data_IF_928362988155
#
_entry.id   IF_928362988155
#
_cell.length_a   1.000
_cell.length_b   1.000
_cell.length_c   1.000
_cell.angle_alpha   90.00
_cell.angle_beta   90.00
_cell.angle_gamma   90.00
#
_symmetry.space_group_name_H-M   'P 1'
#
loop_
_entity.id
_entity.type
_entity.pdbx_description
1 polymer ?
#
# COMPACT_ATOMS: atom_id res chain seq x y z
N UNK A 1 23.38 -9.94 85.56
CA UNK A 1 23.00 -9.12 85.31
C UNK A 1 22.66 -10.02 83.23
N UNK A 2 21.93 -9.87 82.55
CA UNK A 2 21.77 -10.43 81.63
C UNK A 2 21.84 -9.65 80.41
N UNK A 3 22.74 -10.03 79.56
CA UNK A 3 22.83 -9.57 78.44
C UNK A 3 21.78 -10.57 77.52
N UNK A 4 20.62 -10.42 76.86
CA UNK A 4 20.08 -10.77 75.90
C UNK A 4 20.70 -10.75 74.33
N UNK A 5 21.25 -11.88 74.39
CA UNK A 5 21.93 -12.10 72.89
C UNK A 5 21.01 -12.00 71.84
N UNK A 6 20.75 -11.16 71.23
CA UNK A 6 19.33 -10.65 69.73
C UNK A 6 19.70 -12.05 68.90
N UNK A 7 18.75 -12.86 69.07
CA UNK A 7 18.23 -13.69 68.05
C UNK A 7 17.97 -13.29 66.80
N UNK A 8 19.15 -13.36 65.55
CA UNK A 8 19.29 -12.58 64.71
C UNK A 8 18.36 -13.62 63.65
N UNK A 9 17.26 -12.92 63.02
CA UNK A 9 16.38 -13.59 62.46
C UNK A 9 16.66 -13.98 60.73
N UNK A 10 16.40 -15.61 61.04
CA UNK A 10 17.13 -16.50 59.61
C UNK A 10 15.47 -15.92 58.90
N UNK A 11 14.82 -15.55 59.14
CA UNK A 11 13.35 -14.91 58.37
C UNK A 11 13.41 -13.91 57.37
N UNK A 12 13.96 -13.00 57.88
CA UNK A 12 13.86 -11.71 57.12
C UNK A 12 14.73 -11.59 55.86
N UNK A 13 15.77 -12.22 55.88
CA UNK A 13 16.96 -12.33 54.97
C UNK A 13 15.72 -13.23 53.67
N UNK A 14 15.51 -14.10 53.76
CA UNK A 14 14.32 -15.05 53.12
C UNK A 14 13.21 -14.06 51.93
N UNK A 15 12.31 -13.56 53.39
CA UNK A 15 11.54 -12.56 52.71
C UNK A 15 11.25 -11.66 51.73
N UNK A 16 12.88 -10.47 52.32
CA UNK A 16 13.11 -9.95 51.16
C UNK A 16 13.97 -10.56 49.45
N UNK A 17 14.22 -11.74 49.54
CA UNK A 17 14.62 -12.33 48.66
C UNK A 17 12.91 -12.55 47.75
N UNK A 18 12.20 -13.15 48.46
CA UNK A 18 10.92 -13.46 47.77
C UNK A 18 9.81 -12.26 47.33
N UNK A 19 10.36 -11.25 48.10
CA UNK A 19 9.66 -10.09 47.48
C UNK A 19 10.23 -9.44 46.43
N UNK A 20 11.25 -9.26 46.56
CA UNK A 20 12.80 -8.80 45.49
C UNK A 20 11.79 -9.64 43.69
N UNK A 21 12.06 -11.27 43.50
CA UNK A 21 11.68 -12.13 42.91
C UNK A 21 10.37 -11.45 42.14
N UNK A 22 9.13 -11.13 43.11
CA UNK A 22 7.46 -10.68 42.98
C UNK A 22 7.67 -9.90 41.81
N UNK A 23 8.63 -8.96 42.72
CA UNK A 23 8.75 -7.48 41.81
C UNK A 23 9.62 -7.20 40.48
N UNK A 24 10.25 -8.71 40.30
CA UNK A 24 10.79 -8.81 39.16
C UNK A 24 9.82 -9.32 38.17
N UNK A 25 9.51 -10.52 38.52
CA UNK A 25 8.33 -11.55 37.86
C UNK A 25 7.48 -9.72 37.04
N UNK A 26 6.47 -9.14 38.10
CA UNK A 26 5.65 -8.32 37.93
C UNK A 26 6.62 -7.23 36.69
N UNK A 27 7.62 -6.52 37.00
CA UNK A 27 8.13 -5.94 35.86
C UNK A 27 8.69 -6.65 34.63
N UNK A 28 9.14 -7.86 34.37
CA UNK A 28 9.12 -8.58 32.99
C UNK A 28 7.74 -8.42 32.95
N UNK A 29 6.61 -9.14 33.76
CA UNK A 29 5.31 -9.53 32.93
C UNK A 29 4.65 -7.82 32.12
N UNK A 30 4.82 -6.98 32.68
CA UNK A 30 4.76 -5.52 32.40
C UNK A 30 5.27 -5.07 30.96
N UNK A 31 6.39 -5.12 31.04
CA UNK A 31 7.18 -5.15 29.80
C UNK A 31 7.25 -6.06 28.81
N UNK A 32 6.61 -7.31 28.93
CA UNK A 32 6.32 -8.02 27.74
C UNK A 32 4.78 -7.82 27.54
N UNK A 33 4.15 -7.59 28.29
CA UNK A 33 2.65 -6.88 27.55
C UNK A 33 2.88 -5.58 26.98
N UNK A 34 3.85 -4.63 27.17
CA UNK A 34 3.71 -3.29 26.69
C UNK A 34 4.49 -3.91 24.94
N UNK A 35 5.24 -4.58 25.20
CA UNK A 35 5.91 -5.20 23.69
C UNK A 35 4.76 -5.93 22.96
N UNK A 36 3.94 -6.76 23.23
CA UNK A 36 2.79 -7.12 23.08
C UNK A 36 1.50 -6.36 22.33
N UNK A 37 1.88 -5.35 23.43
CA UNK A 37 0.51 -4.11 23.12
C UNK A 37 1.08 -3.40 21.75
N UNK A 38 2.64 -3.29 21.25
CA UNK A 38 3.47 -2.63 20.45
C UNK A 38 3.07 -3.43 18.98
N UNK A 39 3.06 -4.44 19.17
CA UNK A 39 3.56 -5.25 18.01
C UNK A 39 2.58 -5.11 16.73
N UNK A 40 1.07 -5.14 17.11
CA UNK A 40 0.09 -5.24 15.92
C UNK A 40 0.42 -3.43 15.63
N UNK A 41 0.42 -2.68 16.15
CA UNK A 41 0.96 -1.30 15.38
C UNK A 41 2.16 -1.10 14.49
N UNK A 42 3.27 -2.11 14.84
CA UNK A 42 4.36 -2.31 14.42
C UNK A 42 4.15 -2.99 12.82
N UNK A 43 3.54 -3.74 13.15
CA UNK A 43 3.25 -4.63 11.63
C UNK A 43 1.92 -3.36 10.70
N UNK A 44 1.20 -3.23 10.99
CA UNK A 44 0.06 -2.37 10.46
C UNK A 44 0.83 -1.42 10.17
N UNK A 45 1.49 -0.32 10.72
CA UNK A 45 2.61 0.71 10.58
C UNK A 45 3.00 -0.51 8.95
N UNK A 46 4.10 -1.05 8.94
CA UNK A 46 4.39 -1.89 7.86
C UNK A 46 4.28 -1.73 6.91
N UNK A 47 3.03 -2.90 7.14
CA UNK A 47 2.07 -3.41 6.39
C UNK A 47 1.27 -2.32 5.17
N UNK A 48 1.21 -1.11 6.03
CA UNK A 48 0.56 0.33 5.10
C UNK A 48 1.53 0.75 4.45
N UNK A 49 3.23 0.88 4.58
CA UNK A 49 4.06 1.57 4.29
C UNK A 49 4.16 0.60 2.83
N UNK A 50 4.72 -0.64 3.06
CA UNK A 50 4.92 -1.55 1.80
C UNK A 50 3.56 -1.24 0.48
N UNK A 51 2.30 -1.36 1.18
CA UNK A 51 1.12 -0.90 0.05
C UNK A 51 0.91 0.86 -0.60
N UNK A 52 1.97 1.54 0.37
CA UNK A 52 2.36 2.42 0.06
C UNK A 52 3.13 2.80 -1.10
N UNK A 53 4.32 1.78 -0.84
CA UNK A 53 5.22 1.86 -2.24
C UNK A 53 4.19 1.40 -3.24
N UNK A 54 3.80 0.31 -3.09
CA UNK A 54 3.37 -0.89 -4.01
C UNK A 54 2.25 0.31 -5.38
N UNK A 55 1.71 1.15 -4.25
CA UNK A 55 0.66 2.32 -4.74
C UNK A 55 1.34 3.37 -5.82
N UNK A 56 2.39 3.71 -5.61
CA UNK A 56 3.53 4.76 -5.97
C UNK A 56 4.05 3.49 -7.18
N UNK A 57 4.38 2.47 -7.22
CA UNK A 57 4.70 1.98 -8.54
C UNK A 57 3.87 1.69 -9.47
N UNK A 58 2.87 1.14 -8.99
CA UNK A 58 1.63 1.06 -9.90
C UNK A 58 1.08 2.36 -10.82
N UNK A 59 1.37 3.47 -9.48
CA UNK A 59 0.96 4.59 -10.60
C UNK A 59 2.32 5.08 -11.59
N UNK A 60 3.50 4.49 -11.21
CA UNK A 60 4.49 5.26 -12.00
C UNK A 60 4.38 4.43 -13.58
N UNK A 61 4.12 3.00 -13.31
CA UNK A 61 3.80 2.23 -14.05
C UNK A 61 2.54 2.50 -15.03
N UNK A 62 1.62 2.72 -14.58
CA UNK A 62 0.55 2.76 -15.79
C UNK A 62 -0.04 4.55 -16.00
N UNK A 63 0.73 5.42 -15.17
CA UNK A 63 0.18 6.79 -15.42
C UNK A 63 1.68 7.61 -15.63
N UNK A 64 2.79 7.29 -16.08
CA UNK A 64 4.47 7.66 -16.28
C UNK A 64 4.96 7.26 -16.92
N UNK A 65 4.60 5.62 -16.90
CA UNK A 65 5.16 4.69 -18.47
C UNK A 65 4.36 5.19 -19.76
N UNK A 66 4.75 4.90 -20.57
CA UNK A 66 4.24 5.34 -21.93
C UNK A 66 3.74 3.55 -22.34
N UNK A 67 4.52 2.82 -21.97
CA UNK A 67 4.51 1.11 -22.19
C UNK A 67 4.71 0.36 -22.99
N UNK A 68 5.34 -0.73 -23.64
CA UNK A 68 6.01 -0.97 -24.21
C UNK A 68 5.05 -2.01 -25.19
N UNK A 69 4.75 -1.80 -26.34
CA UNK A 69 5.67 -0.58 -27.28
C UNK A 69 4.82 0.63 -26.67
N UNK A 70 5.43 1.56 -27.03
CA UNK A 70 4.86 3.24 -26.76
C UNK A 70 3.66 3.46 -27.37
N UNK A 71 3.47 3.24 -28.67
CA UNK A 71 2.54 3.45 -29.42
C UNK A 71 1.36 2.84 -29.14
N UNK A 72 1.62 1.03 -28.70
CA UNK A 72 0.23 0.47 -28.67
C UNK A 72 -0.25 0.15 -29.98
N UNK A 73 -0.65 -0.63 -30.89
CA UNK A 73 -1.52 -1.41 -31.52
C UNK A 73 -2.38 -1.43 -30.95
N UNK A 74 -3.49 -1.16 -31.36
CA UNK A 74 -4.86 -1.50 -30.91
C UNK A 74 -5.24 -3.36 -30.90
N UNK A 75 -4.68 -3.64 -31.54
CA UNK A 75 -5.23 -4.93 -31.88
C UNK A 75 -4.61 -5.97 -30.83
N UNK A 76 -3.40 -5.40 -30.25
CA UNK A 76 -3.13 -6.76 -29.05
C UNK A 76 -2.79 -5.56 -27.74
N UNK A 77 -2.22 -6.33 -26.78
CA UNK A 77 -2.25 -5.71 -25.72
C UNK A 77 -0.69 -5.85 -25.85
N UNK A 78 -0.10 -4.49 -25.51
CA UNK A 78 1.26 -4.18 -24.97
C UNK A 78 2.14 -5.41 -23.89
N UNK A 79 3.08 -5.08 -23.92
CA UNK A 79 4.20 -5.92 -23.26
C UNK A 79 4.35 -5.38 -21.91
N UNK A 80 4.11 -4.30 -21.40
CA UNK A 80 3.96 -3.40 -21.08
C UNK A 80 3.27 -2.20 -20.48
N UNK A 81 2.49 -2.19 -19.70
CA UNK A 81 1.05 -1.36 -19.39
C UNK A 81 1.65 -0.05 -19.07
N UNK A 82 0.99 1.21 -19.99
CA UNK A 82 1.53 2.66 -19.83
C UNK A 82 0.55 3.55 -20.15
N UNK A 83 -0.23 4.60 -19.05
CA UNK A 83 -1.38 5.01 -20.07
C UNK A 83 -0.56 6.58 -20.52
N UNK A 84 0.97 6.67 -20.35
CA UNK A 84 1.34 8.12 -20.68
C UNK A 84 1.52 8.11 -22.21
N UNK A 85 1.13 9.68 -22.45
CA UNK A 85 1.24 10.10 -23.74
C UNK A 85 2.67 9.96 -24.25
N UNK A 86 3.15 9.60 -25.25
CA UNK A 86 4.58 9.32 -25.81
C UNK A 86 4.50 10.29 -26.73
N UNK A 87 5.64 11.18 -27.05
CA UNK A 87 5.93 11.82 -28.03
C UNK A 87 6.91 11.21 -29.03
N UNK A 88 6.72 10.87 -30.00
CA UNK A 88 7.60 10.05 -31.06
C UNK A 88 8.73 10.80 -32.43
N UNK A 89 8.02 12.48 -31.58
CA UNK A 89 9.04 13.44 -32.82
C UNK A 89 9.70 13.68 -31.77
N UNK A 90 9.76 13.75 -30.18
CA UNK A 90 10.87 14.26 -29.27
C UNK A 90 11.43 13.33 -29.06
N UNK A 91 11.07 11.94 -28.86
CA UNK A 91 11.31 10.70 -28.54
C UNK A 91 11.13 10.63 -26.77
N UNK A 92 10.19 11.40 -26.23
CA UNK A 92 10.62 11.49 -25.02
C UNK A 92 8.32 11.55 -24.38
N UNK A 93 8.13 10.66 -23.16
CA UNK A 93 6.97 10.67 -22.72
C UNK A 93 6.62 12.25 -21.92
N UNK A 94 5.64 12.27 -22.10
CA UNK A 94 4.85 13.75 -21.64
C UNK A 94 4.55 13.63 -20.26
N UNK A 95 5.14 13.72 -19.42
CA UNK A 95 4.73 14.20 -17.94
C UNK A 95 3.11 14.97 -17.68
N UNK A 96 2.49 14.60 -16.92
CA UNK A 96 1.65 14.67 -16.65
C UNK A 96 0.14 14.49 -17.99
N UNK A 97 0.80 13.92 -18.32
CA UNK A 97 -0.55 13.61 -19.99
C UNK A 97 -0.80 11.94 -20.18
N UNK A 98 -1.88 11.53 -20.23
CA UNK A 98 -2.47 10.26 -20.80
C UNK A 98 -2.73 10.10 -22.05
N UNK A 99 -2.53 9.59 -22.78
CA UNK A 99 -2.56 8.57 -24.14
C UNK A 99 -4.49 8.40 -24.33
N UNK A 100 -5.13 9.43 -25.02
CA UNK A 100 -6.32 9.25 -25.11
C UNK A 100 -7.10 8.08 -25.60
N UNK A 101 -6.02 7.89 -26.54
CA UNK A 101 -6.32 6.26 -27.45
C UNK A 101 -6.32 4.69 -26.05
N UNK A 102 -5.17 4.84 -25.80
CA UNK A 102 -4.69 3.82 -24.62
C UNK A 102 -5.95 3.99 -23.74
N UNK A 103 -6.37 5.24 -23.16
CA UNK A 103 -7.83 4.88 -22.05
C UNK A 103 -9.15 4.29 -22.69
N UNK A 104 -8.86 5.03 -24.14
CA UNK A 104 -10.15 4.79 -24.22
C UNK A 104 -10.09 2.52 -24.67
N UNK A 105 -9.38 2.46 -25.18
CA UNK A 105 -8.90 0.76 -26.19
C UNK A 105 -9.01 -0.01 -24.36
N UNK A 106 -8.75 0.38 -23.54
CA UNK A 106 -8.65 0.07 -21.83
C UNK A 106 -10.34 -0.06 -21.38
N UNK A 107 -10.65 1.00 -21.75
CA UNK A 107 -12.35 1.28 -21.30
C UNK A 107 -13.17 0.52 -21.76
N UNK A 108 -12.98 0.22 -23.59
CA UNK A 108 -13.72 -0.26 -24.33
C UNK A 108 -13.73 -1.79 -23.96
N UNK A 109 -12.89 -2.77 -23.26
CA UNK A 109 -11.85 -3.88 -23.25
C UNK A 109 -12.04 -4.29 -21.71
N UNK A 110 -12.81 -3.45 -20.96
CA UNK A 110 -12.49 -3.76 -19.45
C UNK A 110 -13.55 -4.44 -18.65
N UNK A 111 -14.93 -4.86 -19.29
CA UNK A 111 -15.54 -6.18 -18.52
C UNK A 111 -14.43 -7.44 -18.63
N UNK A 112 -13.74 -7.64 -19.08
CA UNK A 112 -13.00 -8.68 -19.48
C UNK A 112 -11.71 -9.10 -19.57
N UNK A 113 -10.94 -7.85 -18.98
CA UNK A 113 -9.38 -7.22 -19.09
C UNK A 113 -8.34 -7.05 -17.82
N UNK A 114 -9.17 -6.91 -16.46
CA UNK A 114 -8.84 -6.11 -15.49
C UNK A 114 -7.51 -7.62 -15.01
N UNK A 115 -7.77 -8.56 -15.25
CA UNK A 115 -6.41 -10.17 -15.19
C UNK A 115 -5.71 -9.80 -16.17
N UNK A 116 -5.62 -9.75 -17.28
CA UNK A 116 -4.35 -9.10 -18.22
C UNK A 116 -3.82 -7.97 -17.60
N UNK A 117 -4.18 -6.86 -17.43
CA UNK A 117 -3.56 -5.42 -16.46
C UNK A 117 -3.10 -5.64 -15.79
N UNK A 118 -3.63 -6.55 -14.49
CA UNK A 118 -3.09 -6.76 -13.66
C UNK A 118 -1.57 -7.43 -13.39
N UNK A 119 -1.77 -9.22 -14.48
CA UNK A 119 -0.57 -9.94 -14.88
C UNK A 119 0.28 -9.03 -15.52
N UNK A 120 0.24 -8.15 -16.39
CA UNK A 120 0.87 -6.85 -17.22
C UNK A 120 1.72 -6.39 -16.25
N UNK A 121 1.09 -5.60 -14.81
CA UNK A 121 2.05 -4.86 -14.20
C UNK A 121 2.62 -5.97 -13.10
N UNK A 122 2.46 -7.01 -13.50
CA UNK A 122 3.12 -7.97 -12.39
C UNK A 122 2.77 -7.95 -11.14
N UNK A 123 1.64 -7.80 -10.77
CA UNK A 123 1.11 -7.63 -9.30
C UNK A 123 1.11 -9.28 -8.68
N UNK A 124 1.62 -9.29 -7.55
CA UNK A 124 1.52 -10.36 -6.83
C UNK A 124 -0.01 -10.51 -6.44
N UNK A 125 -0.28 -11.74 -6.67
CA UNK A 125 -2.03 -12.41 -6.43
C UNK A 125 -2.88 -11.73 -5.15
N UNK A 126 -2.27 -11.37 -4.11
CA UNK A 126 -2.45 -10.36 -3.45
C UNK A 126 -3.05 -9.06 -3.47
N UNK A 127 -2.43 -8.16 -4.65
CA UNK A 127 -2.53 -6.99 -4.63
C UNK A 127 -3.83 -6.73 -5.99
N UNK A 128 -4.68 -6.24 -5.59
CA UNK A 128 -5.90 -5.30 -6.50
C UNK A 128 -5.77 -4.02 -6.27
N UNK A 129 -6.22 -3.40 -7.52
CA UNK A 129 -6.63 -2.18 -7.92
C UNK A 129 -7.52 -1.87 -8.56
N UNK A 130 -8.19 -0.40 -8.13
CA UNK A 130 -8.97 0.74 -8.62
C UNK A 130 -8.58 1.61 -9.49
N UNK A 131 -8.50 1.55 -10.68
CA UNK A 131 -8.50 2.80 -11.44
C UNK A 131 -9.21 3.47 -11.82
N UNK A 132 -9.79 5.20 -11.72
CA UNK A 132 -10.71 5.82 -12.15
C UNK A 132 -9.85 7.24 -12.51
N UNK A 133 -10.50 7.11 -14.28
CA UNK A 133 -10.32 8.59 -14.97
C UNK A 133 -11.40 9.03 -15.03
N UNK A 134 -11.79 10.84 -14.26
CA UNK A 134 -13.14 11.35 -14.17
C UNK A 134 -12.60 13.03 -14.63
N UNK A 135 -13.46 13.71 -15.62
CA UNK A 135 -13.37 15.26 -15.20
C UNK A 135 -15.07 15.80 -15.18
N UNK A 136 -15.41 16.16 -13.89
CA UNK A 136 -16.65 16.90 -14.08
C UNK A 136 -17.42 16.39 -14.38
N UNK A 137 -17.67 15.00 -13.24
CA UNK A 137 -18.72 14.12 -13.60
C UNK A 137 -18.55 12.86 -14.56
N UNK A 138 -18.19 13.35 -15.85
CA UNK A 138 -17.70 12.54 -16.53
C UNK A 138 -16.69 11.51 -16.52
N UNK A 139 -16.98 10.09 -16.36
CA UNK A 139 -16.01 9.02 -16.56
C UNK A 139 -15.28 8.48 -17.73
N UNK A 140 -13.55 8.15 -17.99
CA UNK A 140 -13.21 8.07 -18.86
C UNK A 140 -12.49 6.73 -18.72
N UNK A 141 -12.28 6.17 -17.33
CA UNK A 141 -11.84 5.12 -17.33
C UNK A 141 -12.36 4.35 -15.65
N UNK A 142 -12.70 3.67 -15.98
CA UNK A 142 -12.69 3.15 -14.13
C UNK A 142 -12.99 1.05 -14.62
N UNK A 143 -11.20 1.41 -13.70
CA UNK A 143 -10.88 -0.51 -14.21
C UNK A 143 -11.29 -1.10 -12.53
N UNK A 144 -11.48 -2.01 -12.39
CA UNK A 144 -11.63 -3.31 -10.65
C UNK A 144 -11.92 -4.26 -11.05
N UNK A 145 -11.24 -4.90 -10.29
CA UNK A 145 -11.60 -6.58 -9.93
C UNK A 145 -12.23 -6.24 -8.70
N UNK A 146 -13.61 -5.88 -8.63
CA UNK A 146 -13.96 -6.15 -6.89
C UNK A 146 -13.47 -4.75 -5.80
N UNK A 147 -14.12 -4.46 -4.71
CA UNK A 147 -14.14 -3.94 -3.56
C UNK A 147 -13.17 -4.29 -2.82
N UNK A 148 -12.42 -3.74 -2.32
CA UNK A 148 -11.96 -3.73 -0.89
C UNK A 148 -13.05 -4.30 0.63
N UNK A 149 -12.58 -5.34 1.20
CA UNK A 149 -13.23 -6.05 2.37
C UNK A 149 -13.45 -4.53 3.20
N UNK A 150 -12.47 -4.03 3.54
CA UNK A 150 -12.15 -2.48 4.74
C UNK A 150 -11.31 -1.35 3.97
N UNK A 151 -11.83 -0.48 3.97
CA UNK A 151 -11.81 1.13 4.12
C UNK A 151 -9.99 1.18 4.68
N UNK A 152 -9.73 0.15 5.53
CA UNK A 152 -8.82 0.80 6.38
C UNK A 152 -7.08 -0.15 5.82
N UNK A 153 -7.95 -0.75 5.01
CA UNK A 153 -6.73 -1.59 4.30
C UNK A 153 -6.11 -1.16 2.70
N UNK A 154 -6.80 0.13 2.52
CA UNK A 154 -6.64 0.79 1.22
C UNK A 154 -5.64 2.30 1.20
N UNK A 155 -4.98 2.11 0.31
CA UNK A 155 -3.83 3.41 -0.26
C UNK A 155 -4.46 3.63 -1.49
N UNK A 156 -4.75 5.22 -1.32
CA UNK A 156 -5.41 5.83 -2.37
C UNK A 156 -4.36 6.88 -2.69
N UNK A 157 -4.23 6.71 -3.82
CA UNK A 157 -3.49 8.27 -4.57
C UNK A 157 -4.47 8.96 -5.69
N UNK A 158 -4.58 10.11 -5.80
CA UNK A 158 -5.39 10.90 -6.68
C UNK A 158 -4.07 11.87 -7.15
N UNK A 159 -4.29 12.15 -8.60
CA UNK A 159 -3.79 12.53 -9.76
C UNK A 159 -4.46 13.67 -10.38
N UNK A 160 -3.51 14.72 -11.10
CA UNK A 160 -4.37 15.43 -11.38
C UNK A 160 -3.20 15.45 -12.82
N UNK A 161 -3.96 15.24 -14.27
CA UNK A 161 -3.42 14.83 -15.35
C UNK A 161 -4.19 15.35 -16.65
N UNK A 162 -3.74 15.53 -17.13
CA UNK A 162 -4.75 16.12 -19.00
C UNK A 162 -4.76 15.04 -19.79
N UNK A 163 -5.84 14.59 -20.29
CA UNK A 163 -6.34 14.00 -21.46
C UNK A 163 -7.18 14.77 -22.55
N UNK A 164 -6.49 14.51 -23.64
CA UNK A 164 -7.09 15.42 -25.15
C UNK A 164 -8.03 16.50 -24.73
N UNK A 165 -7.14 17.19 -24.05
CA UNK A 165 -6.84 18.73 -23.72
C UNK A 165 -7.82 18.99 -22.35
N UNK A 166 -8.61 17.86 -22.10
CA UNK A 166 -9.14 17.82 -20.83
C UNK A 166 -8.59 17.80 -19.48
N UNK A 167 -8.76 18.50 -18.31
CA UNK A 167 -8.24 18.25 -17.09
C UNK A 167 -9.05 16.93 -16.36
N UNK A 168 -7.96 15.93 -15.73
CA UNK A 168 -8.87 14.80 -15.12
C UNK A 168 -8.26 14.41 -13.97
N UNK A 169 -8.86 14.01 -12.83
CA UNK A 169 -8.87 13.53 -11.89
C UNK A 169 -8.77 12.08 -11.90
N UNK A 170 -6.97 11.23 -11.44
CA UNK A 170 -7.40 9.99 -11.70
C UNK A 170 -6.94 9.54 -10.37
N UNK A 171 -7.96 8.72 -9.97
CA UNK A 171 -7.74 8.07 -8.34
C UNK A 171 -7.24 6.60 -8.76
N UNK A 172 -6.19 5.89 -8.13
CA UNK A 172 -6.09 5.01 -7.91
C UNK A 172 -5.91 4.60 -6.35
N UNK A 173 -6.65 3.53 -6.23
CA UNK A 173 -6.70 2.47 -4.75
C UNK A 173 -6.10 1.41 -5.08
N UNK A 174 -5.46 1.20 -3.55
CA UNK A 174 -4.57 -0.18 -3.98
C UNK A 174 -4.94 -1.12 -2.40
N UNK A 175 -5.10 -2.11 -2.49
CA UNK A 175 -5.50 -3.30 -1.46
C UNK A 175 -4.78 -4.44 -1.66
#
# INVERSE_FOLDING_TARGET
>A
MDIPLLKQDKGQGNLGVIIAVVLLIIMVMSATMSILDMAPSVKEASDRFVLQSRTLDISNLLLNDPGLPADWDSDNLPDRIGLAEYNNFSNSTLRNKLDWKKVLYINDTIANNYTKVSQNLSLENSTRFWLKIESSGRVYLNMTEGYPSRLSDVVVLTRIMVINQTIVNVTLMVW
#
